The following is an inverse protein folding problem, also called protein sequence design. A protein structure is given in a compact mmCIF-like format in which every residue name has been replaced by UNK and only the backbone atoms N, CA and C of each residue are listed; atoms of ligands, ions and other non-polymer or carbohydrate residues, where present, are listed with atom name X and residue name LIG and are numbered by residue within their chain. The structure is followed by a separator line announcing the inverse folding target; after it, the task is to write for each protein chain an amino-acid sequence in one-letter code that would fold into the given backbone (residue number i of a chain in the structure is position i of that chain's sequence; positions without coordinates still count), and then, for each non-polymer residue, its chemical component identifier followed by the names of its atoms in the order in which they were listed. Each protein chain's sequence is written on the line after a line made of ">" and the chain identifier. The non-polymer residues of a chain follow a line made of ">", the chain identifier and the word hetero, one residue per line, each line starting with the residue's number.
data_IF_616009093748
#
_entry.id   IF_616009093748
#
_cell.length_a   1.000
_cell.length_b   1.000
_cell.length_c   1.000
_cell.angle_alpha   90.00
_cell.angle_beta   90.00
_cell.angle_gamma   90.00
#
_symmetry.space_group_name_H-M   'P 1'
#
loop_
_entity.id
_entity.type
_entity.pdbx_description
1 polymer ?
#
# COMPACT_ATOMS: atom_id res chain seq x y z
N UNK A 1 14.16 18.49 -10.34
CA UNK A 1 14.04 17.65 -9.59
C UNK A 1 12.63 18.04 -8.42
N UNK A 2 11.52 17.86 -8.95
CA UNK A 2 10.22 18.38 -8.80
C UNK A 2 9.76 17.09 -6.93
N UNK A 3 8.98 17.91 -6.21
CA UNK A 3 9.09 17.28 -5.14
C UNK A 3 9.24 18.43 -3.54
N UNK A 4 10.01 19.54 -3.46
CA UNK A 4 10.27 20.70 -3.06
C UNK A 4 9.23 21.60 -2.90
N UNK A 5 8.46 21.74 -2.22
CA UNK A 5 7.07 23.06 -1.73
C UNK A 5 6.86 22.60 -0.34
N UNK A 6 8.21 22.56 0.41
CA UNK A 6 7.83 22.87 1.51
C UNK A 6 7.79 24.61 1.29
N UNK A 7 7.00 25.19 1.81
CA UNK A 7 6.14 26.92 1.90
C UNK A 7 7.24 26.94 3.49
N UNK A 8 7.70 28.14 3.02
CA UNK A 8 8.21 28.35 4.75
C UNK A 8 7.83 29.26 5.79
N UNK A 9 7.89 28.26 6.15
CA UNK A 9 6.12 28.27 7.59
C UNK A 9 5.39 26.91 7.55
N UNK A 10 5.48 25.61 6.60
CA UNK A 10 4.94 25.05 6.39
C UNK A 10 4.63 23.80 7.57
N UNK A 11 3.24 23.38 7.58
CA UNK A 11 2.90 22.31 8.81
C UNK A 11 3.64 21.00 8.15
N UNK A 12 4.47 20.35 9.35
CA UNK A 12 4.30 18.90 9.44
C UNK A 12 3.64 17.76 9.13
N UNK A 13 2.93 17.10 8.43
CA UNK A 13 2.39 16.35 7.71
C UNK A 13 2.46 15.04 8.22
N UNK A 14 1.02 14.51 9.51
CA UNK A 14 1.29 13.41 10.60
C UNK A 14 1.54 11.62 9.27
N UNK A 15 2.65 11.10 9.49
CA UNK A 15 3.13 9.94 9.32
C UNK A 15 3.29 8.92 10.53
N UNK A 16 2.52 8.02 10.56
CA UNK A 16 2.73 7.34 11.73
C UNK A 16 2.07 5.92 11.47
N UNK A 17 2.91 5.06 12.24
CA UNK A 17 2.57 3.01 11.63
C UNK A 17 2.92 2.41 12.85
N UNK A 18 2.26 1.96 12.81
CA UNK A 18 1.99 0.97 14.67
C UNK A 18 2.10 -0.60 14.16
N UNK A 19 2.44 -1.74 14.84
CA UNK A 19 2.12 -2.91 14.68
C UNK A 19 0.96 -3.55 15.36
N UNK A 20 -0.20 -3.91 14.57
CA UNK A 20 -1.65 -4.14 15.07
C UNK A 20 -1.91 -5.86 15.14
N UNK A 21 -2.84 -6.45 15.40
CA UNK A 21 -3.48 -7.86 15.24
C UNK A 21 -4.51 -7.35 14.01
N UNK A 22 -3.76 -8.31 13.15
CA UNK A 22 -4.59 -8.51 11.55
C UNK A 22 -6.41 -9.12 12.13
N UNK A 23 -7.22 -8.18 11.79
CA UNK A 23 -8.43 -8.60 11.66
C UNK A 23 -8.85 -9.88 11.12
N UNK A 24 -8.11 -10.20 10.05
CA UNK A 24 -8.88 -11.48 9.22
C UNK A 24 -8.16 -12.67 9.61
N UNK A 25 -6.72 -13.22 9.87
CA UNK A 25 -6.17 -13.94 10.45
C UNK A 25 -5.38 -13.87 11.70
N UNK A 26 -5.57 -13.01 12.99
CA UNK A 26 -5.11 -13.00 14.26
C UNK A 26 -3.77 -12.76 14.26
N UNK A 27 -2.85 -12.81 12.82
CA UNK A 27 -1.07 -12.39 12.97
C UNK A 27 -0.59 -10.96 13.35
N UNK A 28 0.43 -10.29 12.88
CA UNK A 28 0.90 -9.09 12.96
C UNK A 28 0.52 -8.56 11.28
N UNK A 29 0.25 -7.24 11.85
CA UNK A 29 -0.14 -6.63 10.40
C UNK A 29 0.47 -5.14 10.58
N UNK A 30 0.76 -3.95 10.10
CA UNK A 30 0.82 -2.90 9.87
C UNK A 30 -0.29 -1.77 9.87
N UNK A 31 -0.42 -1.10 10.56
CA UNK A 31 -1.32 -0.26 10.46
C UNK A 31 -0.48 1.34 10.62
N UNK A 32 -1.36 2.56 9.20
CA UNK A 32 -0.81 3.52 8.64
C UNK A 32 -1.35 4.41 8.98
N UNK A 33 -1.42 5.43 9.06
CA UNK A 33 -1.96 6.57 9.33
C UNK A 33 -1.20 7.68 8.69
N UNK A 34 -1.23 8.38 7.44
CA UNK A 34 -0.67 9.83 7.54
C UNK A 34 -1.46 10.44 6.33
N UNK A 35 -1.13 12.00 6.00
CA UNK A 35 -1.60 13.15 5.96
C UNK A 35 -0.93 13.74 4.49
N UNK A 36 -1.71 14.04 3.45
CA UNK A 36 -1.22 14.52 2.21
C UNK A 36 -2.00 15.85 1.94
N UNK A 37 -1.39 16.88 1.21
CA UNK A 37 -2.04 18.10 0.75
C UNK A 37 -2.13 17.75 -0.29
N UNK A 38 -3.44 17.87 -1.29
CA UNK A 38 -3.60 17.92 -2.22
C UNK A 38 -4.58 18.91 -2.36
N UNK A 39 -4.18 20.08 -3.44
CA UNK A 39 -4.96 20.90 -4.05
C UNK A 39 -5.28 22.13 -2.52
N UNK A 40 -4.65 22.14 -1.71
CA UNK A 40 -4.69 23.38 -0.65
C UNK A 40 -5.63 22.69 0.70
N UNK A 41 -6.16 21.12 0.55
CA UNK A 41 -6.90 20.40 1.72
C UNK A 41 -5.66 19.47 2.25
N UNK A 42 -6.10 19.33 3.80
CA UNK A 42 -5.71 18.21 4.10
C UNK A 42 -5.92 16.82 3.88
N UNK A 43 -5.86 15.85 3.52
CA UNK A 43 -6.80 14.60 3.39
C UNK A 43 -5.64 13.57 4.44
N UNK A 44 -6.62 12.70 5.18
CA UNK A 44 -5.79 11.84 5.84
C UNK A 44 -6.05 10.26 5.59
N UNK A 45 -4.84 9.67 5.44
CA UNK A 45 -5.33 8.54 4.71
C UNK A 45 -4.91 7.38 5.55
N UNK A 46 -5.34 5.77 5.41
CA UNK A 46 -5.07 4.85 6.42
C UNK A 46 -5.08 3.63 5.45
N UNK A 47 -4.36 2.62 6.02
CA UNK A 47 -3.62 1.42 5.83
C UNK A 47 -3.45 0.38 6.71
N UNK A 48 -4.01 -1.18 6.45
CA UNK A 48 -4.09 -2.09 7.25
C UNK A 48 -3.32 -3.02 6.16
N UNK A 49 -2.01 -3.54 6.66
CA UNK A 49 -1.36 -4.50 5.64
C UNK A 49 -1.24 -5.77 6.87
N UNK A 50 -1.79 -6.96 6.38
CA UNK A 50 -0.95 -8.30 7.05
C UNK A 50 0.13 -8.41 6.65
N UNK A 51 1.11 -8.81 7.68
CA UNK A 51 2.36 -9.70 7.22
C UNK A 51 1.72 -11.28 6.67
N UNK A 52 0.82 -11.72 7.35
CA UNK A 52 0.66 -13.07 7.36
C UNK A 52 -0.25 -13.71 6.47
N UNK A 53 -1.13 -13.09 5.69
CA UNK A 53 -2.13 -13.55 5.37
C UNK A 53 -2.29 -13.09 3.95
N UNK A 54 -1.75 -11.49 3.57
CA UNK A 54 -1.60 -10.77 2.73
C UNK A 54 -2.79 -10.05 2.62
N UNK A 55 -3.69 -10.01 3.56
CA UNK A 55 -4.86 -8.92 3.84
C UNK A 55 -4.55 -8.01 3.79
N UNK A 56 -4.91 -6.84 2.83
CA UNK A 56 -4.35 -5.53 2.87
C UNK A 56 -6.19 -4.73 2.80
N UNK A 57 -5.89 -3.38 3.75
CA UNK A 57 -7.28 -2.84 3.23
C UNK A 57 -7.21 -1.47 3.42
N UNK A 58 -7.81 -0.44 3.11
CA UNK A 58 -7.65 1.20 3.41
C UNK A 58 -7.30 1.90 2.09
N UNK A 59 -6.51 3.07 1.96
CA UNK A 59 -6.23 3.88 1.04
C UNK A 59 -5.01 3.54 0.28
N UNK A 60 -4.99 2.45 -0.03
CA UNK A 60 -4.02 1.42 -1.09
C UNK A 60 -4.04 1.88 -2.10
N UNK A 61 -2.65 2.08 -3.02
CA UNK A 61 -3.21 2.44 -4.49
C UNK A 61 -3.66 1.17 -5.30
N UNK A 62 -4.39 1.35 -6.22
CA UNK A 62 -4.85 0.20 -7.52
C UNK A 62 -4.29 -0.51 -7.67
N UNK A 63 -2.94 -0.53 -7.78
CA UNK A 63 -1.83 -1.09 -8.37
C UNK A 63 -1.13 -2.30 -7.00
N UNK A 64 -1.55 -1.52 -5.79
CA UNK A 64 -1.06 -2.68 -4.74
C UNK A 64 -1.93 -4.17 -4.94
N UNK A 65 -3.10 -4.07 -5.69
CA UNK A 65 -3.76 -5.51 -5.84
C UNK A 65 -3.89 -6.12 -7.71
N UNK A 66 -2.87 -5.25 -8.03
CA UNK A 66 -2.76 -5.43 -9.48
C UNK A 66 -1.62 -7.11 -9.46
N UNK A 67 -1.60 -7.87 -9.80
CA UNK A 67 -0.73 -9.27 -9.44
C UNK A 67 0.72 -8.52 -10.46
N UNK A 68 1.69 -8.73 -9.60
CA UNK A 68 2.86 -7.90 -10.09
C UNK A 68 3.53 -8.80 -11.09
N UNK A 69 3.79 -7.93 -12.34
CA UNK A 69 4.04 -8.69 -13.76
C UNK A 69 5.24 -9.46 -13.53
N UNK A 70 6.07 -8.86 -12.26
CA UNK A 70 7.24 -10.03 -12.26
C UNK A 70 7.14 -11.38 -11.83
N UNK A 71 6.35 -11.36 -10.97
CA UNK A 71 6.22 -12.53 -10.42
C UNK A 71 5.65 -13.75 -11.70
N UNK A 72 5.46 -13.48 -12.45
CA UNK A 72 4.82 -14.16 -14.25
C UNK A 72 6.67 -15.08 -14.38
N UNK A 73 7.11 -15.71 -13.27
CA UNK A 73 8.63 -16.43 -13.41
C UNK A 73 7.69 -17.02 -14.76
N UNK A 74 9.23 -17.23 -16.37
CA UNK A 74 8.81 -18.35 -17.10
C UNK A 74 8.16 -19.85 -16.81
N UNK A 75 8.23 -20.27 -15.56
CA UNK A 75 7.54 -21.17 -14.58
C UNK A 75 6.29 -21.19 -14.89
N UNK A 76 5.82 -19.79 -14.68
CA UNK A 76 4.04 -19.47 -14.77
C UNK A 76 3.56 -19.18 -15.94
N UNK A 77 4.84 -19.24 -16.88
CA UNK A 77 4.17 -19.10 -18.67
C UNK A 77 4.05 -19.98 -19.26
N UNK A 78 5.17 -21.04 -18.61
CA UNK A 78 4.86 -21.89 -19.09
C UNK A 78 3.82 -22.95 -18.72
N UNK A 79 3.34 -22.81 -17.93
CA UNK A 79 2.08 -23.73 -17.13
C UNK A 79 0.61 -23.05 -17.52
N UNK A 80 0.83 -21.74 -17.70
CA UNK A 80 -0.14 -21.03 -18.34
C UNK A 80 -0.60 -21.20 -19.96
N UNK A 81 0.41 -21.41 -20.88
CA UNK A 81 0.24 -21.98 -21.98
C UNK A 81 -0.04 -23.60 -22.08
N UNK A 82 0.61 -24.54 -21.16
CA UNK A 82 -0.42 -25.96 -20.91
C UNK A 82 -1.34 -25.72 -20.92
N UNK A 83 -2.00 -24.60 -20.22
CA UNK A 83 -3.51 -25.05 -19.47
C UNK A 83 -3.86 -24.33 -20.93
N UNK A 84 -3.73 -23.68 -21.45
CA UNK A 84 -4.25 -23.10 -22.85
C UNK A 84 -5.08 -21.96 -22.38
N UNK A 85 -4.55 -20.47 -21.55
CA UNK A 85 -5.33 -19.49 -20.99
C UNK A 85 -4.11 -18.24 -21.49
#
# INVERSE_FOLDING_TARGET
>A
MYGGCIEPGGIDLDDDVEVIECPHCGGDAFERYWETCEAGSIDRNHTIICTACDHAEGDLPDSYFEPHEAERSPEIEALLDELGL
#
